data_IF_178677556434
#
_entry.id   IF_178677556434
#
_cell.length_a   1.000
_cell.length_b   1.000
_cell.length_c   1.000
_cell.angle_alpha   90.00
_cell.angle_beta   90.00
_cell.angle_gamma   90.00
#
_symmetry.space_group_name_H-M   'P 1'
#
loop_
_entity.id
_entity.type
_entity.pdbx_description
1 polymer ?
#
# COMPACT_ATOMS: atom_id res chain seq x y z
N UNK A 1 6.99 18.05 16.55
CA UNK A 1 7.65 17.09 15.40
C UNK A 1 7.57 16.96 14.07
N UNK A 2 7.93 16.97 13.21
CA UNK A 2 7.40 16.85 11.88
C UNK A 2 6.71 15.24 11.85
N UNK A 3 5.41 15.44 11.67
CA UNK A 3 4.78 14.16 10.66
C UNK A 3 5.39 13.98 9.91
N UNK A 4 6.48 12.95 9.60
CA UNK A 4 6.96 12.85 8.36
C UNK A 4 6.03 11.50 7.52
N UNK A 5 5.74 11.15 6.56
CA UNK A 5 5.03 10.33 6.12
C UNK A 5 3.55 10.66 5.56
N UNK A 6 2.75 9.30 4.80
CA UNK A 6 1.59 9.38 4.86
C UNK A 6 0.47 9.03 5.94
N UNK A 7 -0.65 9.47 6.05
CA UNK A 7 -1.59 8.49 7.25
C UNK A 7 -1.97 7.51 6.17
N UNK A 8 -1.45 6.23 7.02
CA UNK A 8 -1.43 4.88 7.09
C UNK A 8 -2.78 4.34 8.07
N UNK A 9 -3.83 4.16 7.84
CA UNK A 9 -5.34 3.95 8.50
C UNK A 9 -4.99 2.10 8.09
N UNK A 10 -5.36 1.63 9.39
CA UNK A 10 -5.47 0.47 9.79
C UNK A 10 -6.78 -0.47 9.99
N UNK A 11 -7.07 -1.33 9.10
CA UNK A 11 -8.38 -2.22 9.34
C UNK A 11 -8.13 -3.11 9.36
N UNK A 12 -8.36 -3.92 10.37
CA UNK A 12 -7.79 -5.83 10.54
C UNK A 12 -7.07 -6.00 10.21
N UNK A 13 -6.13 -6.55 9.27
CA UNK A 13 -5.13 -6.84 8.90
C UNK A 13 -4.55 -6.10 7.46
N UNK A 14 -5.57 -5.01 7.34
CA UNK A 14 -4.95 -4.69 6.20
C UNK A 14 -4.60 -3.03 6.43
N UNK A 15 -3.44 -2.67 5.82
CA UNK A 15 -3.22 -0.88 5.38
C UNK A 15 -4.05 -0.44 4.62
N UNK A 16 -3.91 0.55 4.60
CA UNK A 16 -4.77 1.85 3.38
C UNK A 16 -3.85 3.03 3.91
N UNK A 17 -3.49 4.10 2.43
CA UNK A 17 -3.15 5.28 2.62
C UNK A 17 -3.77 5.66 1.25
N UNK A 18 -3.43 7.45 1.38
CA UNK A 18 -4.19 8.21 0.38
C UNK A 18 -5.18 8.59 1.20
N UNK A 19 -5.73 9.04 2.46
CA UNK A 19 -6.86 9.44 2.74
C UNK A 19 -7.03 11.01 2.42
N UNK A 20 -8.17 11.27 2.16
CA UNK A 20 -8.60 12.82 1.31
C UNK A 20 -7.87 12.86 -0.47
N UNK A 21 -7.29 11.83 -0.84
CA UNK A 21 -6.90 12.21 -1.84
C UNK A 21 -7.75 11.37 -2.92
N UNK A 22 -7.59 12.04 -4.46
CA UNK A 22 -8.10 11.15 -5.45
C UNK A 22 -8.08 9.81 -5.97
N UNK A 23 -7.58 9.28 -5.05
CA UNK A 23 -6.29 7.60 -5.00
C UNK A 23 -6.26 7.03 -3.92
N UNK A 24 -6.00 5.91 -3.25
CA UNK A 24 -5.92 5.03 -2.15
C UNK A 24 -4.59 3.76 -2.97
N UNK A 25 -4.10 3.80 -2.02
CA UNK A 25 -3.39 2.29 -1.98
C UNK A 25 -4.18 1.31 -0.94
N UNK A 26 -4.01 0.14 -0.69
CA UNK A 26 -4.30 -1.16 -0.04
C UNK A 26 -3.91 -2.44 -0.08
N UNK A 27 -2.87 -2.65 1.46
CA UNK A 27 -2.00 -4.16 1.17
C UNK A 27 -3.27 -4.61 1.69
N UNK A 28 -3.51 -5.70 0.99
CA UNK A 28 -3.93 -6.67 1.64
C UNK A 28 -3.58 -7.93 1.72
N UNK A 29 -3.09 -8.52 3.05
CA UNK A 29 -2.71 -10.52 2.73
C UNK A 29 -3.86 -10.80 2.47
N UNK A 30 -3.66 -12.11 1.89
CA UNK A 30 -4.73 -12.84 1.54
C UNK A 30 -5.08 -13.87 2.80
N UNK A 31 -6.36 -14.01 3.07
CA UNK A 31 -6.69 -14.82 3.82
C UNK A 31 -6.97 -16.77 3.26
N UNK A 32 -6.49 -16.40 1.87
CA UNK A 32 -6.53 -18.20 1.52
C UNK A 32 -4.96 -18.85 1.22
N UNK A 33 -4.51 -17.72 0.50
CA UNK A 33 -3.09 -17.84 -0.05
C UNK A 33 -1.93 -16.95 1.00
N UNK A 34 -0.50 -17.76 0.91
CA UNK A 34 0.66 -16.71 1.20
C UNK A 34 1.25 -15.51 0.44
N UNK A 35 0.19 -14.50 0.10
CA UNK A 35 0.64 -13.69 -0.48
C UNK A 35 -0.31 -12.57 -0.51
N UNK A 36 0.35 -11.06 -0.49
CA UNK A 36 0.17 -9.76 -0.08
C UNK A 36 -0.50 -9.16 -1.37
N UNK A 37 -1.52 -8.96 -1.45
CA UNK A 37 -1.94 -7.85 -2.64
C UNK A 37 -1.64 -6.75 -2.37
N UNK A 38 -1.54 -5.82 -3.49
CA UNK A 38 -1.68 -4.48 -3.54
C UNK A 38 -2.64 -4.05 -4.53
N UNK A 39 -3.42 -3.30 -3.80
CA UNK A 39 -4.89 -2.37 -5.15
C UNK A 39 -4.72 -1.15 -4.37
N UNK A 40 -4.32 -0.61 -5.43
CA UNK A 40 -4.65 1.21 -5.82
C UNK A 40 -5.57 1.17 -6.82
N UNK A 41 -6.59 2.32 -6.46
CA UNK A 41 -7.40 2.80 -7.09
C UNK A 41 -7.09 4.71 -7.44
N UNK A 42 -7.29 4.89 -8.23
CA UNK A 42 -6.64 6.34 -8.94
C UNK A 42 -7.54 6.87 -10.18
N UNK A 43 -7.91 7.97 -10.43
CA UNK A 43 -8.36 8.73 -11.26
C UNK A 43 -7.60 8.29 -12.71
N UNK A 44 -6.62 7.81 -12.46
CA UNK A 44 -5.40 7.71 -14.12
C UNK A 44 -4.83 6.70 -14.19
N UNK A 45 -4.44 5.95 -14.60
CA UNK A 45 -4.64 4.13 -14.82
C UNK A 45 -3.53 4.41 -14.30
N UNK A 46 -2.10 4.86 -15.16
CA UNK A 46 -0.90 4.98 -14.97
C UNK A 46 -0.41 5.73 -13.25
N UNK A 47 -1.07 6.51 -12.92
CA UNK A 47 -1.11 6.84 -11.59
C UNK A 47 -0.79 5.45 -10.73
N UNK A 48 -2.25 4.90 -10.88
CA UNK A 48 -2.45 3.79 -10.13
C UNK A 48 -1.43 2.17 -10.16
N UNK A 49 -0.97 2.29 -11.21
CA UNK A 49 0.27 1.49 -11.97
C UNK A 49 1.47 2.33 -11.06
N UNK A 50 1.97 3.29 -11.29
CA UNK A 50 2.93 3.56 -10.16
C UNK A 50 3.17 3.89 -9.01
N UNK A 51 2.10 3.69 -8.23
CA UNK A 51 2.03 3.42 -6.47
C UNK A 51 1.65 2.42 -6.64
N UNK A 52 1.56 0.92 -7.14
CA UNK A 52 1.26 -0.48 -7.22
C UNK A 52 2.44 -0.84 -7.08
N UNK A 53 3.86 -0.17 -8.14
CA UNK A 53 4.59 -0.54 -8.24
C UNK A 53 5.30 -0.37 -6.92
N UNK A 54 5.69 0.64 -7.11
CA UNK A 54 6.40 1.55 -5.81
C UNK A 54 6.51 1.11 -4.64
N UNK A 55 4.38 0.84 -3.98
CA UNK A 55 4.61 0.35 -3.02
C UNK A 55 4.74 -1.41 -2.96
N UNK A 56 4.88 -2.17 -3.81
CA UNK A 56 5.31 -3.47 -4.20
C UNK A 56 6.52 -3.48 -4.01
N UNK A 57 7.03 -2.53 -3.79
CA UNK A 57 9.04 -2.46 -4.29
C UNK A 57 9.67 -2.22 -2.58
N UNK A 58 8.46 -1.39 -2.01
CA UNK A 58 8.57 -0.81 -0.59
C UNK A 58 8.27 -2.30 0.52
N UNK A 59 7.80 -3.31 -0.29
CA UNK A 59 6.81 -4.30 0.68
C UNK A 59 8.54 -4.88 1.10
N UNK A 60 8.48 -5.36 -0.43
CA UNK A 60 9.71 -6.36 -1.06
C UNK A 60 10.91 -5.75 -0.01
N UNK A 61 11.45 -4.36 -0.05
CA UNK A 61 12.42 -4.56 0.78
C UNK A 61 12.21 -4.23 2.45
N UNK A 62 10.97 -3.71 2.91
CA UNK A 62 10.61 -4.04 4.30
C UNK A 62 10.66 -5.83 4.91
N UNK A 63 10.27 -6.16 4.27
CA UNK A 63 9.96 -7.69 4.15
C UNK A 63 11.51 -8.61 4.21
N UNK A 64 12.27 -8.33 3.40
CA UNK A 64 13.83 -8.66 3.27
C UNK A 64 14.86 -8.26 4.50
N UNK A 65 14.45 -6.91 4.90
CA UNK A 65 15.63 -6.61 6.25
C UNK A 65 14.50 -6.67 7.53
N UNK A 66 13.73 -7.81 7.70
CA UNK A 66 13.19 -8.58 8.71
C UNK A 66 14.04 -9.96 8.90
N UNK A 67 14.47 -10.18 7.78
CA UNK A 67 15.36 -12.02 7.55
C UNK A 67 16.24 -11.82 7.50
#
# INVERSE_FOLDING_TARGET
MINEGEEVNQIGNDLKFGKEKEWFVLIHPSNTEPIIRVICEAKVDSLARIFCETTTELIKLVIKNQS
#
